data_IF_487160838315
#
_entry.id   IF_487160838315
#
_cell.length_a   1.000
_cell.length_b   1.000
_cell.length_c   1.000
_cell.angle_alpha   90.00
_cell.angle_beta   90.00
_cell.angle_gamma   90.00
#
_symmetry.space_group_name_H-M   'P 1'
#
loop_
_entity.id
_entity.type
_entity.pdbx_description
1 polymer ?
#
# COMPACT_ATOMS: atom_id res chain seq x y z
N UNK A 1 -10.25 3.45 -11.87
CA UNK A 1 -9.56 2.75 -12.78
C UNK A 1 -10.28 2.94 -14.28
N UNK A 2 -9.67 2.86 -14.92
CA UNK A 2 -10.08 3.96 -16.50
C UNK A 2 -9.78 2.84 -17.82
N UNK A 3 -9.98 2.57 -18.72
CA UNK A 3 -10.16 1.82 -19.92
C UNK A 3 -9.11 1.20 -20.06
N UNK A 4 -7.59 1.94 -19.62
CA UNK A 4 -6.20 0.66 -20.22
C UNK A 4 -5.91 -0.52 -18.59
N UNK A 5 -7.28 -0.20 -17.92
CA UNK A 5 -7.13 -1.36 -16.68
C UNK A 5 -7.83 -2.37 -17.13
N UNK A 6 -6.90 -3.86 -17.12
CA UNK A 6 -7.94 -4.72 -17.35
C UNK A 6 -8.53 -4.93 -16.43
N UNK A 7 -10.19 -5.05 -15.93
CA UNK A 7 -11.15 -5.21 -14.96
C UNK A 7 -11.88 -6.41 -14.73
N UNK A 8 -11.14 -7.63 -15.94
CA UNK A 8 -11.99 -8.72 -15.80
C UNK A 8 -10.46 -9.58 -15.35
N UNK A 9 -9.50 -9.73 -15.97
CA UNK A 9 -8.10 -9.99 -15.60
C UNK A 9 -8.20 -9.26 -13.89
N UNK A 10 -8.45 -8.18 -13.26
CA UNK A 10 -8.06 -8.26 -11.63
C UNK A 10 -8.88 -8.80 -11.07
N UNK A 11 -10.28 -9.23 -11.68
CA UNK A 11 -11.42 -9.91 -10.47
C UNK A 11 -10.71 -11.36 -10.50
N UNK A 12 -10.12 -11.98 -11.53
CA UNK A 12 -9.62 -13.39 -12.00
C UNK A 12 -8.56 -13.81 -10.91
N UNK A 13 -7.68 -12.24 -11.12
CA UNK A 13 -6.10 -12.40 -10.14
C UNK A 13 -7.02 -12.37 -8.25
N UNK A 14 -8.10 -11.34 -8.37
CA UNK A 14 -8.33 -11.55 -7.10
C UNK A 14 -8.94 -12.25 -6.01
N UNK A 15 -9.77 -13.00 -7.19
CA UNK A 15 -10.43 -14.26 -6.45
C UNK A 15 -9.23 -15.72 -6.11
N UNK A 16 -8.43 -15.70 -7.23
CA UNK A 16 -7.14 -16.70 -7.32
C UNK A 16 -6.49 -16.63 -5.82
N UNK A 17 -6.12 -14.97 -5.81
CA UNK A 17 -5.33 -14.63 -4.39
C UNK A 17 -6.43 -14.44 -3.14
N UNK A 18 -7.42 -14.55 -3.29
CA UNK A 18 -8.02 -14.71 -1.84
C UNK A 18 -8.24 -16.33 -1.80
N UNK A 19 -8.49 -17.20 -2.37
CA UNK A 19 -8.47 -18.72 -2.21
C UNK A 19 -7.09 -19.12 -1.59
N UNK A 20 -6.24 -18.82 -1.88
CA UNK A 20 -4.74 -18.61 -2.07
C UNK A 20 -4.22 -18.44 -0.62
N UNK A 21 -4.83 -17.38 0.06
CA UNK A 21 -4.75 -17.19 1.17
C UNK A 21 -5.58 -17.62 2.30
N UNK A 22 -6.86 -17.55 1.65
CA UNK A 22 -7.51 -18.06 2.66
C UNK A 22 -7.05 -20.09 3.24
N UNK A 23 -6.33 -20.60 2.42
CA UNK A 23 -6.04 -21.98 2.28
C UNK A 23 -4.33 -21.97 3.59
N UNK A 24 -3.66 -20.81 3.12
CA UNK A 24 -2.58 -20.47 3.92
C UNK A 24 -2.97 -20.10 5.47
N UNK A 25 -3.91 -19.23 5.82
CA UNK A 25 -4.05 -18.03 6.42
C UNK A 25 -3.95 -18.24 7.79
N UNK A 26 -2.42 -17.81 8.66
CA UNK A 26 -2.78 -17.67 10.38
C UNK A 26 -3.34 -16.86 10.97
N UNK A 27 -4.02 -15.48 10.09
CA UNK A 27 -5.20 -14.70 11.02
C UNK A 27 -6.14 -14.82 10.26
N UNK A 28 -7.13 -14.31 10.67
CA UNK A 28 -8.73 -14.11 10.65
C UNK A 28 -8.54 -13.40 9.46
N UNK A 29 -9.22 -14.19 8.24
CA UNK A 29 -9.85 -13.61 6.76
C UNK A 29 -11.28 -13.29 7.04
N UNK A 30 -11.49 -11.99 6.19
CA UNK A 30 -13.01 -11.56 6.13
C UNK A 30 -13.78 -12.47 5.06
N UNK A 31 -13.01 -13.25 4.36
CA UNK A 31 -13.96 -13.94 3.18
C UNK A 31 -15.02 -15.48 4.47
N UNK A 32 -13.73 -15.67 5.07
CA UNK A 32 -14.37 -17.09 5.76
C UNK A 32 -15.22 -16.59 6.75
N UNK A 33 -14.70 -15.35 7.54
CA UNK A 33 -15.61 -15.27 8.83
C UNK A 33 -17.51 -15.13 8.69
N UNK A 34 -17.70 -16.77 9.15
CA UNK A 34 -18.76 -17.11 9.67
C UNK A 34 -18.67 -17.13 11.04
N UNK A 35 -20.07 -17.89 11.17
CA UNK A 35 -20.57 -17.70 12.79
C UNK A 35 -19.65 -18.91 13.56
N UNK A 36 -19.35 -19.69 12.96
CA UNK A 36 -18.50 -21.23 12.97
C UNK A 36 -16.68 -20.59 13.03
N UNK A 37 -16.10 -19.73 12.33
CA UNK A 37 -15.37 -18.88 12.52
C UNK A 37 -15.16 -17.68 13.23
N UNK A 38 -16.12 -17.23 13.54
CA UNK A 38 -15.84 -16.27 14.99
C UNK A 38 -15.59 -17.32 16.57
N UNK A 39 -16.15 -18.50 16.68
CA UNK A 39 -15.51 -19.26 17.59
C UNK A 39 -14.75 -19.70 17.34
N UNK A 40 -14.02 -20.33 16.26
CA UNK A 40 -12.73 -20.89 15.88
C UNK A 40 -11.79 -19.48 16.23
N UNK A 41 -11.74 -18.39 15.93
CA UNK A 41 -10.75 -17.12 16.54
C UNK A 41 -10.71 -16.71 17.59
N UNK A 42 -11.54 -17.20 18.53
CA UNK A 42 -11.82 -16.33 19.59
C UNK A 42 -12.34 -15.16 19.34
N UNK A 43 -13.45 -15.02 18.48
CA UNK A 43 -13.67 -13.56 18.50
C UNK A 43 -14.46 -12.86 19.06
N UNK A 44 -14.58 -11.75 20.00
CA UNK A 44 -15.44 -11.10 21.51
C UNK A 44 -15.72 -9.70 20.89
N UNK A 45 -16.50 -9.55 21.72
CA UNK A 45 -16.20 -8.01 21.86
C UNK A 45 -16.25 -7.16 22.91
N UNK A 46 -15.08 -6.62 23.57
CA UNK A 46 -14.67 -6.28 24.61
C UNK A 46 -15.63 -4.69 24.29
N UNK A 47 -15.96 -4.11 25.68
CA UNK A 47 -16.04 -2.81 26.10
C UNK A 47 -15.24 -2.41 26.70
N UNK A 48 -15.11 -1.50 26.77
CA UNK A 48 -14.19 -0.54 27.71
C UNK A 48 -14.91 0.61 28.57
N UNK A 49 -14.24 0.78 30.07
CA UNK A 49 -14.57 1.61 31.08
C UNK A 49 -15.83 2.56 30.50
N UNK A 50 -17.27 2.47 31.14
CA UNK A 50 -18.06 3.43 31.03
C UNK A 50 -18.84 3.57 29.31
N UNK A 51 -19.34 4.83 28.88
CA UNK A 51 -20.29 4.97 27.62
C UNK A 51 -18.87 4.94 26.62
N UNK A 52 -18.08 4.17 26.48
CA UNK A 52 -16.39 4.22 25.81
C UNK A 52 -16.84 3.37 24.61
N UNK A 53 -15.70 3.31 23.81
CA UNK A 53 -15.33 2.75 22.41
C UNK A 53 -15.28 0.78 23.01
N UNK A 54 -16.25 0.48 21.97
CA UNK A 54 -16.26 -1.12 21.78
C UNK A 54 -15.03 -1.80 20.74
N UNK A 55 -14.20 -2.84 21.01
CA UNK A 55 -13.59 -3.45 20.01
C UNK A 55 -13.77 -4.92 20.18
N UNK A 56 -13.83 -5.27 18.66
CA UNK A 56 -13.31 -6.50 18.18
C UNK A 56 -12.35 -7.26 18.88
N UNK A 57 -12.02 -8.33 19.74
CA UNK A 57 -11.18 -8.77 20.14
C UNK A 57 -10.71 -9.90 20.01
N UNK A 58 -9.61 -10.96 20.48
CA UNK A 58 -9.46 -12.47 20.03
C UNK A 58 -8.86 -12.17 21.33
N UNK A 59 -9.07 -13.63 21.68
CA UNK A 59 -8.40 -14.74 22.97
C UNK A 59 -7.14 -14.81 22.66
N UNK A 60 -5.89 -14.46 23.08
CA UNK A 60 -5.07 -15.01 22.89
C UNK A 60 -4.46 -16.39 23.47
N UNK A 61 -4.77 -17.63 22.59
CA UNK A 61 -4.43 -19.20 24.32
C UNK A 61 -3.22 -19.16 24.77
N UNK A 62 -2.13 -18.42 24.28
CA UNK A 62 -0.88 -18.44 24.77
C UNK A 62 -0.80 -17.75 26.02
N UNK A 63 -0.94 -16.57 25.73
CA UNK A 63 -0.52 -15.64 26.59
C UNK A 63 -2.04 -15.82 28.19
N UNK A 64 -3.11 -16.15 27.13
CA UNK A 64 -4.30 -16.18 28.03
C UNK A 64 -4.88 -14.78 28.05
N UNK A 65 -4.57 -13.55 27.19
CA UNK A 65 -5.04 -11.82 27.36
C UNK A 65 -5.87 -11.52 26.31
N UNK A 66 -6.71 -10.83 26.35
CA UNK A 66 -7.41 -10.54 25.11
C UNK A 66 -7.10 -9.17 24.63
N UNK A 67 -6.63 -9.56 23.28
CA UNK A 67 -5.77 -8.70 22.56
C UNK A 67 -7.12 -7.84 21.24
N UNK A 68 -6.40 -7.14 20.72
CA UNK A 68 -6.84 -6.73 19.39
C UNK A 68 -7.61 -7.72 18.28
N UNK A 69 -8.41 -8.12 17.39
CA UNK A 69 -8.75 -8.57 16.61
C UNK A 69 -8.22 -7.95 15.22
N UNK A 70 -7.57 -8.55 14.60
CA UNK A 70 -7.20 -8.11 13.16
C UNK A 70 -7.22 -9.07 12.22
N UNK A 71 -8.49 -8.36 11.37
CA UNK A 71 -9.07 -8.86 10.08
C UNK A 71 -8.34 -8.81 8.95
N UNK A 72 -7.96 -9.46 8.39
CA UNK A 72 -7.47 -9.01 7.01
C UNK A 72 -8.44 -9.39 5.28
N UNK A 73 -8.14 -8.38 4.45
CA UNK A 73 -9.27 -8.19 3.38
C UNK A 73 -8.75 -7.44 2.31
N UNK A 74 -9.35 -8.62 1.55
CA UNK A 74 -8.44 -8.44 -0.20
C UNK A 74 -9.38 -7.54 -0.80
N UNK A 75 -8.75 -6.75 -1.49
CA UNK A 75 -9.26 -6.44 -2.68
C UNK A 75 -8.55 -5.48 -3.65
N UNK A 76 -9.07 -4.83 -4.68
CA UNK A 76 -8.53 -3.54 -5.74
C UNK A 76 -8.41 -2.23 -5.25
N UNK A 77 -7.97 -1.42 -5.02
CA UNK A 77 -7.63 -0.05 -4.79
C UNK A 77 -8.77 0.79 -5.28
N UNK A 78 -9.74 0.98 -5.04
CA UNK A 78 -10.35 2.13 -5.85
C UNK A 78 -10.04 3.27 -5.29
N UNK A 79 -9.21 3.90 -4.18
CA UNK A 79 -9.31 5.08 -3.75
C UNK A 79 -8.22 4.92 -2.71
N UNK A 80 -7.37 5.61 -2.20
CA UNK A 80 -6.30 5.96 -1.52
C UNK A 80 -5.65 7.30 -0.96
N UNK A 81 -5.28 7.45 0.23
CA UNK A 81 -5.10 8.68 0.90
C UNK A 81 -4.13 8.44 2.06
N UNK A 82 -2.84 7.90 1.87
CA UNK A 82 -1.94 7.74 1.92
C UNK A 82 -0.63 8.62 2.20
N UNK A 83 0.45 8.58 2.85
CA UNK A 83 1.40 9.95 2.83
C UNK A 83 2.22 9.34 1.85
N UNK A 84 3.42 9.80 1.49
CA UNK A 84 3.45 11.46 1.86
C UNK A 84 2.58 12.22 1.87
N UNK A 85 1.65 13.09 2.65
CA UNK A 85 0.65 13.80 2.28
C UNK A 85 1.02 15.23 1.15
N UNK A 86 0.23 15.72 0.29
CA UNK A 86 0.55 16.61 -0.60
C UNK A 86 -0.23 17.83 -0.05
N UNK A 87 0.80 18.48 0.79
CA UNK A 87 0.47 20.25 1.12
C UNK A 87 0.69 20.86 0.02
N UNK A 88 -0.10 21.32 -1.04
CA UNK A 88 -0.34 22.21 -2.21
C UNK A 88 0.38 23.58 -1.99
N UNK A 89 0.24 24.19 -0.26
CA UNK A 89 0.90 25.24 0.04
C UNK A 89 1.14 24.93 1.31
N UNK A 90 2.14 25.82 2.39
CA UNK A 90 2.90 25.74 2.79
C UNK A 90 2.01 26.93 4.16
N UNK A 91 0.41 26.84 3.55
CA UNK A 91 -0.21 28.06 4.37
C UNK A 91 -0.49 27.55 5.58
N UNK A 92 -0.64 28.62 6.49
CA UNK A 92 -1.54 28.01 8.35
C UNK A 92 -2.58 27.21 8.65
N UNK A 93 -3.37 27.45 7.31
CA UNK A 93 -4.74 26.25 7.37
C UNK A 93 -4.47 25.41 6.91
N UNK A 94 -3.60 25.02 5.74
CA UNK A 94 -3.30 23.59 5.74
C UNK A 94 -2.38 23.01 7.12
N UNK A 95 -2.34 23.74 7.34
CA UNK A 95 -1.10 22.54 8.98
C UNK A 95 -2.51 22.33 9.88
N UNK A 96 -3.40 23.36 9.80
CA UNK A 96 -4.80 23.46 10.72
C UNK A 96 -5.31 21.93 10.29
N UNK A 97 -5.57 21.26 9.08
CA UNK A 97 -6.34 20.43 8.22
C UNK A 97 -5.31 19.21 8.82
N UNK A 98 -3.73 19.21 8.94
CA UNK A 98 -3.42 17.88 9.05
C UNK A 98 -3.24 17.19 10.13
N UNK A 99 -4.15 18.17 11.47
CA UNK A 99 -4.37 17.65 12.95
C UNK A 99 -5.63 16.61 12.49
N UNK A 100 -6.00 16.82 11.52
CA UNK A 100 -7.35 16.17 10.68
C UNK A 100 -7.09 15.04 9.67
N UNK A 101 -5.92 14.79 9.87
CA UNK A 101 -5.24 13.56 8.08
C UNK A 101 -6.02 12.23 9.08
N UNK A 102 -6.16 11.54 7.81
CA UNK A 102 -6.20 10.13 7.91
C UNK A 102 -5.55 9.22 6.83
N UNK A 103 -5.29 7.85 7.38
CA UNK A 103 -4.32 7.30 6.13
C UNK A 103 -5.79 6.41 5.66
N UNK A 104 -5.99 5.88 4.44
CA UNK A 104 -7.03 5.68 4.57
C UNK A 104 -7.23 4.70 2.74
N UNK A 105 -7.67 3.53 3.14
CA UNK A 105 -7.59 2.88 1.69
C UNK A 105 -9.37 2.29 1.14
N UNK A 106 -9.18 2.46 0.20
CA UNK A 106 -10.86 1.77 -0.14
C UNK A 106 -10.40 0.73 -1.12
N UNK A 107 -11.24 -0.44 -0.75
CA UNK A 107 -11.11 -1.49 -1.98
C UNK A 107 -12.74 -2.25 -2.22
N UNK A 108 -12.38 -2.62 -3.95
CA UNK A 108 -13.40 -2.96 -4.32
C UNK A 108 -13.07 -4.44 -4.83
N UNK A 109 -14.30 -5.36 -5.14
CA UNK A 109 -13.93 -6.46 -5.82
C UNK A 109 -14.64 -6.67 -7.10
N UNK A 110 -14.87 -5.24 -7.72
CA UNK A 110 -15.22 -5.11 -9.44
C UNK A 110 -16.59 -6.35 -9.88
N UNK A 111 -16.85 -6.43 -8.66
CA UNK A 111 -17.98 -7.70 -8.81
C UNK A 111 -17.64 -9.39 -8.86
N UNK A 112 -16.23 -9.17 -8.39
CA UNK A 112 -15.60 -10.42 -7.53
C UNK A 112 -16.74 -10.94 -6.58
N UNK A 113 -17.57 -12.45 -6.72
CA UNK A 113 -18.07 -13.34 -5.71
C UNK A 113 -17.36 -13.43 -4.43
N UNK A 114 -16.42 -13.65 -4.13
CA UNK A 114 -15.69 -13.83 -3.26
C UNK A 114 -15.38 -12.42 -2.28
N UNK A 115 -15.20 -11.10 -3.50
CA UNK A 115 -15.30 -9.90 -2.66
C UNK A 115 -16.58 -9.64 -1.89
N UNK A 116 -17.97 -9.86 -2.67
CA UNK A 116 -18.96 -9.76 -2.33
C UNK A 116 -19.49 -10.34 -0.90
N UNK A 117 -18.70 -11.80 -1.01
CA UNK A 117 -18.86 -12.59 0.61
C UNK A 117 -18.08 -12.18 1.62
N UNK A 118 -16.87 -11.25 1.15
CA UNK A 118 -16.57 -10.30 2.24
C UNK A 118 -17.34 -9.67 2.71
N UNK A 119 -17.68 -8.32 1.81
CA UNK A 119 -19.24 -7.45 2.40
C UNK A 119 -20.23 -7.82 3.08
N UNK A 120 -20.61 -9.04 3.10
CA UNK A 120 -21.75 -9.84 3.78
C UNK A 120 -20.97 -9.98 4.83
N UNK A 121 -19.91 -10.80 4.86
CA UNK A 121 -19.70 -11.07 6.64
C UNK A 121 -19.40 -9.77 7.15
N UNK A 122 -18.67 -8.67 6.58
CA UNK A 122 -18.15 -7.55 7.35
C UNK A 122 -19.57 -6.78 7.51
N UNK A 123 -20.87 -7.46 7.04
CA UNK A 123 -22.06 -7.14 7.64
C UNK A 123 -22.40 -7.68 8.92
N UNK A 124 -22.02 -8.50 8.45
CA UNK A 124 -22.50 -9.76 9.73
C UNK A 124 -21.80 -9.42 11.18
N UNK A 125 -20.32 -8.91 10.60
CA UNK A 125 -19.60 -8.48 11.96
C UNK A 125 -20.09 -7.10 12.62
N UNK A 126 -20.22 -6.28 11.74
CA UNK A 126 -21.25 -5.06 12.05
C UNK A 126 -22.05 -5.26 12.85
N UNK A 127 -23.39 -6.33 12.53
CA UNK A 127 -24.11 -6.71 13.49
C UNK A 127 -23.84 -7.21 14.65
N UNK A 128 -22.90 -8.06 14.65
CA UNK A 128 -22.63 -7.74 16.64
C UNK A 128 -22.44 -7.00 17.23
N UNK A 129 -21.80 -5.84 16.68
CA UNK A 129 -22.26 -5.03 17.93
C UNK A 129 -23.32 -3.91 18.25
N UNK A 130 -24.45 -4.40 17.66
CA UNK A 130 -25.78 -4.25 17.66
C UNK A 130 -26.50 -4.46 19.11
N UNK A 131 -26.01 -5.45 19.81
CA UNK A 131 -25.92 -6.12 20.96
C UNK A 131 -25.15 -5.28 22.31
N UNK A 132 -23.95 -4.72 21.77
CA UNK A 132 -23.09 -4.18 22.68
C UNK A 132 -23.35 -2.55 22.87
N UNK A 133 -24.07 -1.80 21.89
CA UNK A 133 -24.87 -0.62 21.95
C UNK A 133 -25.72 -0.20 22.93
N UNK A 134 -26.23 0.57 23.74
CA UNK A 134 -27.24 1.25 24.66
C UNK A 134 -28.39 1.22 23.89
N UNK A 135 -29.58 0.89 24.03
CA UNK A 135 -30.93 1.43 23.23
C UNK A 135 -30.50 0.76 21.63
N UNK A 136 -30.06 -0.40 21.08
CA UNK A 136 -29.72 -0.59 20.03
C UNK A 136 -29.94 0.69 18.70
N UNK A 137 -28.65 1.83 19.67
CA UNK A 137 -28.47 3.19 18.75
C UNK A 137 -27.13 3.21 17.77
N UNK A 138 -26.84 1.78 17.29
CA UNK A 138 -26.21 1.68 16.43
C UNK A 138 -26.89 2.18 14.94
N UNK A 139 -25.98 2.75 14.36
CA UNK A 139 -26.20 3.23 13.13
C UNK A 139 -26.59 2.28 11.54
N UNK A 140 -28.09 1.91 11.40
CA UNK A 140 -28.39 0.88 10.60
C UNK A 140 -27.40 0.55 9.13
N UNK A 141 -26.68 1.40 9.16
CA UNK A 141 -25.32 1.19 7.71
C UNK A 141 -24.80 1.93 8.75
N UNK A 142 -23.21 0.52 7.95
CA UNK A 142 -22.18 0.86 8.09
C UNK A 142 -21.25 1.97 6.99
N UNK A 143 -21.11 2.96 8.03
CA UNK A 143 -20.16 4.37 7.03
C UNK A 143 -18.95 3.62 6.65
N UNK A 144 -18.24 2.58 6.12
CA UNK A 144 -17.11 1.71 5.87
C UNK A 144 -17.81 1.18 4.82
N UNK A 145 -19.00 0.94 4.33
CA UNK A 145 -19.67 0.91 3.14
C UNK A 145 -20.05 1.71 2.14
N UNK A 146 -19.39 1.64 0.93
CA UNK A 146 -19.63 3.07 -0.03
C UNK A 146 -19.78 1.53 -1.51
N UNK A 147 -20.52 2.76 -2.03
CA UNK A 147 -20.17 2.64 -3.85
C UNK A 147 -19.50 2.79 -4.69
N UNK A 148 -18.45 2.35 -5.37
CA UNK A 148 -17.43 2.71 -6.71
C UNK A 148 -18.54 2.75 -7.85
N UNK A 149 -18.56 4.12 -8.51
CA UNK A 149 -19.09 4.25 -9.95
C UNK A 149 -18.32 4.13 -11.23
N UNK A 150 -18.12 3.03 -11.95
CA UNK A 150 -17.43 3.14 -13.29
C UNK A 150 -17.97 3.67 -14.33
N UNK A 151 -17.68 4.59 -14.75
CA UNK A 151 -18.37 5.01 -16.33
C UNK A 151 -17.57 3.99 -17.22
N UNK A 152 -18.43 3.31 -18.35
CA UNK A 152 -17.82 1.93 -19.23
C UNK A 152 -18.61 2.34 -20.09
N UNK A 153 -18.48 1.93 -21.48
CA UNK A 153 -19.35 2.07 -22.73
C UNK A 153 -20.56 1.53 -22.50
N UNK A 154 -21.11 0.65 -21.48
CA UNK A 154 -22.45 0.41 -21.48
C UNK A 154 -23.45 0.85 -20.14
N UNK A 155 -22.81 1.96 -19.32
CA UNK A 155 -23.49 2.61 -18.41
C UNK A 155 -22.78 2.43 -17.28
N UNK A 156 -23.67 3.00 -16.50
CA UNK A 156 -22.70 3.05 -14.84
C UNK A 156 -22.15 2.00 -14.33
N UNK A 157 -21.35 1.04 -14.35
CA UNK A 157 -21.07 -0.56 -13.51
C UNK A 157 -21.24 0.36 -11.99
N UNK A 158 -21.83 -0.43 -11.28
CA UNK A 158 -21.72 -0.06 -9.45
C UNK A 158 -21.29 -0.89 -8.83
N UNK A 159 -20.15 -1.02 -8.03
CA UNK A 159 -19.55 -1.72 -7.26
C UNK A 159 -19.54 -1.71 -6.05
N UNK A 160 -19.84 -2.30 -4.91
CA UNK A 160 -19.38 -1.99 -3.10
C UNK A 160 -17.95 -2.04 -2.46
N UNK A 161 -17.80 -1.29 -1.98
CA UNK A 161 -16.46 -1.02 -1.24
C UNK A 161 -16.18 -1.04 -0.07
N UNK A 162 -15.55 -1.28 0.78
CA UNK A 162 -14.92 -1.39 2.09
C UNK A 162 -13.88 0.03 2.25
N UNK A 163 -14.14 0.60 2.94
CA UNK A 163 -12.82 1.34 3.20
C UNK A 163 -12.70 1.54 4.94
N UNK A 164 -11.09 1.37 5.28
CA UNK A 164 -10.61 1.22 6.18
C UNK A 164 -9.69 2.86 6.27
N UNK A 165 -9.38 3.16 6.99
CA UNK A 165 -9.00 4.81 7.60
C UNK A 165 -8.20 4.47 9.36
N UNK A 166 -6.83 4.89 9.32
CA UNK A 166 -6.74 5.16 10.71
C UNK A 166 -6.27 6.80 10.88
N UNK A 167 -6.51 7.65 11.84
CA UNK A 167 -6.07 8.49 12.46
C UNK A 167 -4.65 8.52 12.39
N UNK A 168 -3.78 10.09 11.56
CA UNK A 168 -2.35 10.14 11.88
C UNK A 168 -2.33 10.93 13.61
N UNK A 169 -3.10 11.52 13.93
CA UNK A 169 -3.02 12.37 14.98
C UNK A 169 -4.21 11.83 16.46
N UNK A 170 -3.74 11.58 17.23
CA UNK A 170 -4.78 11.56 18.42
C UNK A 170 -4.60 13.02 19.69
N UNK A 171 -5.71 13.71 19.67
CA UNK A 171 -5.93 14.52 20.95
C UNK A 171 -4.71 13.74 22.28
N UNK A 172 -4.22 14.70 22.73
CA UNK A 172 -3.08 14.24 23.97
C UNK A 172 -4.25 13.77 25.14
N UNK A 173 -5.63 14.55 25.26
CA UNK A 173 -6.49 14.59 26.21
C UNK A 173 -7.47 12.97 25.58
N UNK A 174 -6.85 12.42 24.76
CA UNK A 174 -7.72 10.88 24.19
C UNK A 174 -6.92 9.72 24.10
N UNK A 175 -5.43 10.37 23.95
CA UNK A 175 -4.58 9.30 24.23
C UNK A 175 -4.10 8.71 24.99
N UNK A 176 -4.93 8.73 26.94
CA UNK A 176 -4.71 8.29 27.84
C UNK A 176 -3.11 8.15 28.01
N UNK A 177 -2.86 6.51 28.20
CA UNK A 177 -1.68 5.79 28.48
C UNK A 177 -0.81 5.59 27.12
N UNK A 178 -1.75 5.74 25.95
CA UNK A 178 -0.80 5.13 24.82
C UNK A 178 0.70 5.83 24.75
N UNK A 179 0.98 4.78 23.89
CA UNK A 179 3.16 5.30 23.76
C UNK A 179 3.03 6.60 22.81
N UNK A 180 3.61 7.38 22.69
CA UNK A 180 3.80 8.24 21.42
C UNK A 180 5.13 7.63 20.55
N UNK A 181 4.69 7.45 19.50
CA UNK A 181 5.49 7.06 18.49
C UNK A 181 6.11 8.24 17.68
N UNK A 182 7.72 8.60 17.18
CA UNK A 182 8.05 8.89 16.10
C UNK A 182 8.01 8.94 14.74
N UNK A 183 7.32 9.84 13.92
CA UNK A 183 7.05 10.07 12.54
C UNK A 183 8.36 9.62 11.63
N UNK A 184 7.94 8.93 11.06
CA UNK A 184 9.37 8.31 10.09
C UNK A 184 9.26 9.19 8.67
N UNK A 185 11.43 9.56 8.45
CA UNK A 185 11.35 10.54 7.53
C UNK A 185 10.64 9.95 6.39
N UNK A 186 10.84 9.01 6.04
CA UNK A 186 10.49 8.34 5.07
C UNK A 186 8.62 8.90 4.47
N UNK A 187 7.88 8.61 5.82
CA UNK A 187 6.20 9.11 5.46
C UNK A 187 6.29 10.57 5.62
N UNK A 188 6.64 11.57 5.98
CA UNK A 188 6.96 12.53 5.89
C UNK A 188 8.19 13.37 5.37
N UNK A 189 8.59 13.51 4.15
CA UNK A 189 9.82 13.54 3.30
C UNK A 189 9.94 15.11 3.59
N UNK A 190 9.12 16.34 3.72
CA UNK A 190 8.91 17.25 3.83
C UNK A 190 8.70 17.94 5.12
N UNK A 191 8.53 17.23 6.25
CA UNK A 191 8.49 17.77 7.66
C UNK A 191 7.09 18.44 7.63
N UNK A 192 6.15 17.79 7.16
CA UNK A 192 4.42 18.44 7.13
C UNK A 192 3.87 18.39 8.30
N UNK A 193 4.35 17.10 8.44
CA UNK A 193 3.45 16.35 9.78
C UNK A 193 4.05 16.86 11.00
N UNK A 194 5.15 16.74 11.08
CA UNK A 194 5.81 17.46 11.85
C UNK A 194 5.91 18.80 12.61
N UNK A 195 5.08 19.87 11.77
CA UNK A 195 4.44 21.22 12.16
C UNK A 195 3.10 20.83 13.18
N UNK A 196 2.55 20.12 12.88
CA UNK A 196 1.10 19.94 13.83
C UNK A 196 1.72 20.07 15.63
N UNK A 197 0.81 20.43 15.93
CA UNK A 197 0.81 21.29 17.47
C UNK A 197 1.56 20.11 18.26
N UNK A 198 2.52 19.55 18.63
CA UNK A 198 2.69 18.47 19.69
C UNK A 198 1.84 18.42 20.89
N UNK A 199 1.66 19.85 21.80
CA UNK A 199 1.37 19.78 22.70
C UNK A 199 -0.10 19.92 22.73
N UNK A 200 -1.26 19.61 21.52
CA UNK A 200 -2.42 19.29 21.61
C UNK A 200 -2.55 17.87 20.87
N UNK A 201 -1.68 17.51 20.44
CA UNK A 201 -1.66 16.41 19.25
C UNK A 201 -0.39 15.29 19.44
N UNK A 202 -0.71 14.06 19.22
CA UNK A 202 0.72 13.29 19.34
C UNK A 202 0.19 12.03 18.58
N UNK A 203 0.79 11.38 18.24
CA UNK A 203 1.27 10.14 17.20
C UNK A 203 1.17 8.90 17.98
N UNK A 204 0.59 8.07 18.05
CA UNK A 204 1.19 6.87 19.37
C UNK A 204 0.66 5.58 18.37
N UNK A 205 1.20 4.91 19.17
CA UNK A 205 1.11 3.27 18.17
C UNK A 205 -0.11 2.58 17.91
N UNK A 206 -1.51 3.62 18.69
CA UNK A 206 -2.70 3.42 17.69
C UNK A 206 -2.81 3.81 16.30
N UNK A 207 -2.44 4.81 16.23
CA UNK A 207 -1.98 5.44 15.01
C UNK A 207 -1.48 5.37 13.67
N UNK A 208 -0.41 4.12 14.44
CA UNK A 208 1.06 3.74 13.42
C UNK A 208 0.04 2.61 12.10
N UNK A 209 0.55 2.86 10.79
CA UNK A 209 -0.27 1.70 9.59
C UNK A 209 1.46 1.31 9.49
N UNK A 210 1.51 -0.36 9.09
CA UNK A 210 2.57 -1.16 8.67
C UNK A 210 2.12 -1.33 7.12
N UNK A 211 3.26 -0.85 6.56
CA UNK A 211 3.24 -1.14 4.85
C UNK A 211 4.29 -2.31 4.37
N UNK A 212 3.87 -3.46 3.66
CA UNK A 212 4.27 -4.63 3.35
C UNK A 212 4.59 -4.79 1.64
N UNK A 213 5.34 -5.38 1.26
CA UNK A 213 5.27 -6.08 0.08
C UNK A 213 5.59 -7.36 0.00
N UNK A 214 4.42 -8.42 -0.46
CA UNK A 214 4.58 -9.71 -0.62
C UNK A 214 5.80 -9.92 -1.69
N UNK A 215 6.92 -10.85 -1.41
CA UNK A 215 7.64 -11.61 -2.12
C UNK A 215 7.67 -12.56 -2.07
N UNK A 216 7.23 -13.09 -3.41
CA UNK A 216 7.12 -14.68 -3.69
C UNK A 216 8.90 -14.96 -3.55
N UNK A 217 9.28 -16.27 -2.35
CA UNK A 217 10.39 -16.49 -2.10
C UNK A 217 10.18 -17.76 -2.81
N UNK A 218 11.58 -18.50 -3.19
CA UNK A 218 11.62 -19.83 -3.51
C UNK A 218 11.10 -21.34 -2.72
N UNK A 219 10.53 -20.98 -1.53
CA UNK A 219 9.93 -21.59 -0.48
C UNK A 219 8.74 -20.82 0.12
N UNK A 220 9.25 -19.91 0.62
CA UNK A 220 8.22 -19.08 1.88
C UNK A 220 7.76 -17.31 1.31
N UNK A 221 6.75 -17.40 0.83
CA UNK A 221 6.17 -15.66 1.01
C UNK A 221 7.29 -15.03 2.21
N UNK A 222 7.65 -14.03 1.69
CA UNK A 222 8.17 -12.77 2.46
C UNK A 222 7.56 -11.68 2.91
N UNK A 223 7.17 -11.19 4.18
CA UNK A 223 6.81 -9.64 3.99
C UNK A 223 8.30 -8.75 4.36
N UNK A 224 7.94 -7.85 3.29
CA UNK A 224 9.37 -6.65 3.23
C UNK A 224 8.60 -5.35 3.45
N UNK A 225 9.02 -4.73 4.70
CA UNK A 225 8.82 -3.49 5.19
C UNK A 225 8.99 -2.49 4.09
N UNK A 226 7.66 -1.62 3.46
CA UNK A 226 7.71 -0.58 2.55
C UNK A 226 7.33 0.91 3.20
N UNK A 227 7.18 1.69 1.92
CA UNK A 227 7.04 3.12 2.41
C UNK A 227 5.72 3.06 1.09
N UNK A 228 4.68 4.11 1.86
CA UNK A 228 3.08 4.40 1.32
C UNK A 228 2.83 4.66 0.28
N UNK A 229 4.36 5.18 -0.53
CA UNK A 229 4.29 5.77 -2.04
C UNK A 229 3.91 4.80 -3.08
N UNK A 230 4.33 3.34 -3.03
CA UNK A 230 4.21 2.73 -4.06
C UNK A 230 2.95 2.02 -4.64
N UNK A 231 1.95 2.30 -3.19
CA UNK A 231 0.73 1.94 -3.74
C UNK A 231 -0.15 2.81 -4.73
N UNK A 232 -0.91 2.40 -4.94
CA UNK A 232 -1.17 2.85 -6.48
C UNK A 232 -2.79 2.36 -6.60
N UNK A 233 -3.65 3.49 -7.10
CA UNK A 233 -5.43 2.67 -7.36
C UNK A 233 -5.23 1.72 -8.49
N UNK A 234 -5.83 0.88 -8.45
CA UNK A 234 -5.94 -0.40 -9.24
C UNK A 234 -4.70 -1.73 -8.73
N UNK A 235 -3.85 -1.34 -7.78
CA UNK A 235 -3.15 -2.49 -7.09
C UNK A 235 -4.18 -3.67 -6.18
N UNK A 236 -3.79 -4.92 -6.59
CA UNK A 236 -4.43 -5.67 -5.50
C UNK A 236 -3.85 -5.94 -4.19
N UNK A 237 -4.44 -5.61 -3.32
CA UNK A 237 -3.57 -5.58 -1.99
C UNK A 237 -4.58 -6.44 -0.96
N UNK A 238 -4.03 -6.64 0.06
CA UNK A 238 -4.53 -7.38 1.81
C UNK A 238 -4.30 -6.19 2.42
N UNK A 239 -5.46 -5.56 3.39
CA UNK A 239 -5.38 -4.36 4.18
C UNK A 239 -5.46 -5.82 5.67
N UNK A 240 -5.44 -5.38 7.04
CA UNK A 240 -5.29 -5.58 8.10
C UNK A 240 -6.15 -4.67 8.84
N UNK A 241 -7.26 -5.29 8.82
CA UNK A 241 -7.99 -3.98 9.83
C UNK A 241 -8.77 -4.46 11.11
N UNK A 242 -8.76 -3.67 12.16
CA UNK A 242 -9.66 -3.46 13.45
C UNK A 242 -10.98 -3.25 12.76
N UNK A 243 -11.65 -3.98 13.62
CA UNK A 243 -13.58 -2.80 14.10
C UNK A 243 -13.82 -2.40 15.39
N UNK A 244 -13.88 -1.13 15.86
CA UNK A 244 -14.07 -0.38 16.44
C UNK A 244 -15.73 0.46 16.38
N UNK A 245 -16.10 0.32 17.62
CA UNK A 245 -17.59 0.76 17.69
C UNK A 245 -17.12 1.89 18.43
N UNK A 246 -17.74 3.56 17.97
CA UNK A 246 -17.24 4.47 18.52
C UNK A 246 -18.39 5.35 18.65
N UNK A 247 -18.45 5.49 19.70
CA UNK A 247 -20.07 6.69 20.65
C UNK A 247 -19.51 7.51 18.95
N UNK A 248 -20.99 8.31 18.94
CA UNK A 248 -21.45 9.23 18.37
C UNK A 248 -22.12 10.44 19.45
N UNK A 249 -22.76 11.61 19.08
CA UNK A 249 -23.62 12.12 19.62
C UNK A 249 -25.28 11.76 19.41
N UNK A 250 -25.44 10.68 20.29
CA UNK A 250 -26.64 9.73 20.26
C UNK A 250 -26.62 8.54 19.62
N UNK A 251 -25.91 8.34 18.94
CA UNK A 251 -25.81 7.02 18.07
C UNK A 251 -24.34 6.27 18.48
N UNK A 252 -23.96 5.38 17.77
CA UNK A 252 -22.80 4.26 17.73
C UNK A 252 -22.73 4.23 16.33
N UNK A 253 -21.66 4.32 15.65
CA UNK A 253 -20.86 4.12 14.20
C UNK A 253 -19.87 3.15 14.77
N UNK A 254 -19.56 1.50 13.82
CA UNK A 254 -17.95 0.81 13.77
C UNK A 254 -17.39 1.39 12.62
N UNK A 255 -16.12 1.70 12.69
CA UNK A 255 -15.34 1.99 11.76
C UNK A 255 -14.29 0.72 11.62
N UNK A 256 -13.47 0.53 10.62
CA UNK A 256 -12.95 -0.50 10.35
C UNK A 256 -10.90 0.85 10.26
N UNK A 257 -10.55 0.30 11.54
CA UNK A 257 -9.32 0.52 11.43
C UNK A 257 -8.18 0.28 10.60
N UNK A 258 -7.10 1.11 10.07
CA UNK A 258 -6.33 0.38 9.04
C UNK A 258 -5.01 0.00 10.47
N UNK A 259 -5.00 -0.88 9.98
CA UNK A 259 -3.30 -1.45 10.77
C UNK A 259 -2.43 -2.01 10.17
N UNK A 260 -2.41 -2.47 9.16
CA UNK A 260 -1.48 -2.87 8.05
C UNK A 260 -2.16 -2.57 6.49
N UNK A 261 -1.21 -2.88 5.69
CA UNK A 261 -1.49 -2.55 4.15
C UNK A 261 -0.41 -3.77 3.26
N UNK A 262 -0.28 -4.43 2.51
CA UNK A 262 0.12 -5.61 2.11
C UNK A 262 0.16 -5.31 0.23
N UNK A 263 0.94 -4.89 -0.35
CA UNK A 263 0.73 -5.16 -1.74
C UNK A 263 1.14 -6.76 -2.17
N UNK A 264 0.10 -7.17 -3.01
CA UNK A 264 0.26 -8.66 -3.21
C UNK A 264 -0.06 -8.56 -4.37
N UNK A 265 -0.27 -8.00 -5.62
CA UNK A 265 0.12 -8.00 -6.84
C UNK A 265 -0.37 -6.45 -7.35
N UNK A 266 0.67 -5.57 -8.08
CA UNK A 266 0.53 -4.27 -9.02
C UNK A 266 0.87 -4.16 -10.65
N UNK A 267 1.02 -5.39 -10.90
CA UNK A 267 1.60 -6.04 -12.35
C UNK A 267 0.12 -5.07 -13.16
N UNK A 268 -1.12 -5.19 -12.91
CA UNK A 268 -2.30 -5.09 -13.82
C UNK A 268 -1.89 -3.60 -13.84
N UNK A 269 -1.66 -3.27 -12.99
CA UNK A 269 -1.56 -1.33 -12.51
C UNK A 269 -0.02 -0.73 -13.69
N UNK A 270 0.87 -1.85 -13.68
CA UNK A 270 2.10 -1.29 -14.44
C UNK A 270 1.53 -1.75 -15.59
N UNK A 271 1.05 -2.73 -16.18
CA UNK A 271 0.36 -2.85 -17.25
C UNK A 271 -0.46 -1.90 -18.32
N UNK A 272 -1.35 -1.46 -16.93
CA UNK A 272 -2.09 0.11 -17.41
C UNK A 272 -1.47 1.19 -17.72
N UNK A 273 -0.42 1.35 -16.85
CA UNK A 273 0.48 2.18 -17.27
C UNK A 273 1.60 2.64 -18.58
N UNK A 274 2.18 0.93 -18.81
CA UNK A 274 2.67 1.14 -20.09
C UNK A 274 1.77 1.34 -20.87
N UNK A 275 0.52 0.41 -21.37
CA UNK A 275 -0.30 0.81 -22.13
C UNK A 275 -0.41 2.24 -22.68
N UNK A 276 -0.93 2.82 -21.41
CA UNK A 276 -0.82 4.41 -21.59
C UNK A 276 -0.06 5.23 -22.31
N UNK A 277 1.64 4.51 -21.85
CA UNK A 277 2.85 5.33 -22.41
C UNK A 277 2.89 5.05 -24.00
N UNK A 278 2.41 4.29 -24.67
CA UNK A 278 2.26 3.57 -25.71
C UNK A 278 1.08 4.77 -26.84
N UNK A 279 0.07 5.01 -26.33
CA UNK A 279 -1.00 6.19 -26.91
C UNK A 279 -0.35 7.19 -26.34
N UNK A 280 0.21 7.50 -28.02
CA UNK A 280 0.93 8.89 -28.68
C UNK A 280 -0.22 10.57 -27.60
N UNK A 281 0.79 10.95 -26.46
CA UNK A 281 -0.18 12.11 -26.31
C UNK A 281 -0.03 12.93 -27.55
N UNK A 282 -1.43 13.52 -27.95
CA UNK A 282 -1.34 14.76 -28.53
C UNK A 282 -0.45 15.68 -28.59
N UNK A 283 -0.03 16.42 -29.22
CA UNK A 283 1.16 17.50 -28.99
C UNK A 283 1.26 18.54 -27.99
N UNK A 284 1.83 18.29 -26.66
CA UNK A 284 1.48 18.78 -25.34
C UNK A 284 3.20 19.99 -25.72
N UNK A 285 2.81 21.14 -25.13
CA UNK A 285 3.80 22.08 -24.71
C UNK A 285 5.22 21.55 -24.44
N UNK A 286 6.23 22.36 -24.84
CA UNK A 286 7.45 22.50 -24.96
C UNK A 286 8.31 22.18 -23.05
N UNK A 287 8.08 20.87 -22.89
CA UNK A 287 9.01 20.93 -21.29
C UNK A 287 10.24 21.32 -21.60
N UNK A 288 10.85 22.17 -20.35
CA UNK A 288 12.20 22.46 -20.25
C UNK A 288 13.39 21.78 -20.18
N UNK A 289 13.82 21.23 -21.39
CA UNK A 289 14.51 20.45 -22.00
C UNK A 289 15.23 20.57 -20.57
N UNK A 290 15.55 18.98 -19.41
CA UNK A 290 16.57 19.14 -18.87
C UNK A 290 18.18 18.37 -19.59
N UNK A 291 18.91 19.32 -19.58
CA UNK A 291 20.60 19.28 -20.68
C UNK A 291 20.91 17.63 -19.46
N UNK A 292 21.31 16.53 -20.06
CA UNK A 292 22.23 15.70 -19.98
C UNK A 292 23.36 16.27 -19.42
N UNK A 293 23.87 16.40 -18.19
CA UNK A 293 25.96 16.42 -18.52
C UNK A 293 26.18 15.22 -18.84
N UNK A 294 26.64 14.79 -20.17
CA UNK A 294 27.57 14.03 -20.44
C UNK A 294 29.56 13.63 -19.97
N UNK A 295 29.39 12.81 -19.24
CA UNK A 295 30.60 12.57 -18.23
C UNK A 295 31.92 12.53 -19.48
N UNK A 296 31.45 11.60 -20.60
CA UNK A 296 32.51 11.76 -21.54
C UNK A 296 32.96 13.25 -22.25
N UNK A 297 31.60 14.29 -22.30
CA UNK A 297 32.51 15.36 -22.97
C UNK A 297 33.61 16.17 -22.12
N UNK A 298 33.93 15.21 -21.08
CA UNK A 298 34.92 16.15 -20.15
C UNK A 298 36.51 15.70 -20.43
N UNK A 299 36.40 14.59 -21.32
CA UNK A 299 37.60 13.59 -21.59
C UNK A 299 38.13 13.69 -22.98
N UNK A 300 38.01 14.59 -23.93
CA UNK A 300 38.64 14.82 -25.25
C UNK A 300 39.71 15.74 -24.90
N UNK A 301 40.86 15.55 -25.15
CA UNK A 301 41.90 16.44 -24.96
C UNK A 301 41.78 17.72 -25.49
N UNK A 302 41.30 17.72 -27.21
CA UNK A 302 41.66 18.73 -28.42
C UNK A 302 40.52 19.49 -28.47
N UNK A 303 39.32 19.90 -27.16
CA UNK A 303 38.33 20.95 -27.22
C UNK A 303 38.33 21.69 -26.11
N UNK A 304 39.92 22.49 -26.33
CA UNK A 304 39.94 23.77 -25.33
C UNK A 304 39.84 24.82 -26.01
N UNK A 305 38.57 25.45 -26.12
CA UNK A 305 38.52 26.74 -26.42
C UNK A 305 39.02 27.53 -28.00
N UNK A 306 38.13 27.54 -28.95
CA UNK A 306 37.79 28.59 -29.74
C UNK A 306 36.48 29.71 -29.21
N UNK A 307 37.04 30.62 -28.51
CA UNK A 307 36.53 31.69 -28.46
C UNK A 307 36.10 32.14 -29.58
N UNK A 308 34.93 32.72 -30.19
CA UNK A 308 34.68 33.23 -31.52
C UNK A 308 34.74 32.47 -32.94
N UNK A 309 33.61 32.62 -33.75
CA UNK A 309 33.87 32.65 -35.21
C UNK A 309 33.28 30.85 -35.35
N UNK A 310 31.99 31.15 -36.13
CA UNK A 310 31.30 30.43 -36.87
C UNK A 310 31.66 29.60 -38.08
N UNK A 311 31.31 28.91 -37.42
CA UNK A 311 31.22 27.35 -39.08
C UNK A 311 31.43 26.05 -38.75
N UNK A 312 29.84 25.51 -38.50
CA UNK A 312 29.78 24.09 -38.83
C UNK A 312 30.03 23.55 -40.56
N UNK A 313 30.91 22.53 -40.59
CA UNK A 313 31.65 21.82 -42.02
C UNK A 313 29.80 21.16 -42.34
N UNK A 314 29.32 21.64 -43.53
CA UNK A 314 28.16 20.98 -44.35
C UNK A 314 28.53 19.63 -44.67
N UNK A 315 28.04 18.83 -44.07
CA UNK A 315 28.53 17.30 -44.69
C UNK A 315 27.49 17.42 -46.59
N UNK A 316 28.01 17.62 -47.15
CA UNK A 316 27.42 17.65 -48.43
C UNK A 316 27.82 16.38 -49.36
N UNK A 317 26.78 15.73 -48.76
CA UNK A 317 26.69 13.93 -49.38
C UNK A 317 26.63 14.06 -50.88
N UNK A 318 27.52 14.36 -51.67
CA UNK A 318 27.35 13.47 -53.58
C UNK A 318 28.46 12.38 -53.01
N UNK A 319 28.02 11.60 -54.23
CA UNK A 319 28.49 10.54 -54.91
C UNK A 319 29.54 10.06 -55.26
N UNK A 320 30.72 9.30 -55.03
CA UNK A 320 31.16 8.20 -56.26
C UNK A 320 31.31 7.17 -55.79
N UNK A 321 30.52 6.09 -56.83
CA UNK A 321 31.08 4.82 -57.21
C UNK A 321 31.79 4.87 -57.34
N UNK A 322 32.69 2.91 -56.89
CA UNK A 322 33.71 2.18 -57.86
C UNK A 322 34.76 1.86 -57.19
N UNK A 323 34.54 0.11 -56.89
CA UNK A 323 36.40 0.12 -57.06
C UNK A 323 36.67 -1.37 -56.03
N UNK A 324 36.18 -2.69 -56.59
CA UNK A 324 37.09 -3.62 -56.05
C UNK A 324 37.85 -3.90 -54.66
N UNK A 325 36.94 -5.24 -53.65
CA UNK A 325 37.60 -6.81 -53.90
C UNK A 325 38.67 -7.17 -52.86
N UNK A 326 38.08 -8.25 -52.76
CA UNK A 326 39.41 -9.38 -52.06
C UNK A 326 39.50 -9.38 -50.52
N UNK A 327 38.59 -10.69 -50.03
CA UNK A 327 39.33 -11.54 -49.39
C UNK A 327 39.07 -11.35 -47.52
N UNK A 328 38.21 -11.81 -46.94
CA UNK A 328 38.36 -13.51 -46.56
C UNK A 328 39.52 -13.89 -45.21
N UNK A 329 38.53 -14.40 -43.99
CA UNK A 329 39.84 -14.39 -43.15
C UNK A 329 39.06 -14.82 -42.12
N UNK A 330 38.56 -16.30 -41.72
CA UNK A 330 38.03 -16.68 -40.09
C UNK A 330 39.37 -16.81 -39.43
N UNK A 331 38.52 -17.41 -38.25
CA UNK A 331 39.31 -18.33 -37.15
C UNK A 331 39.72 -17.00 -35.96
N UNK A 332 38.93 -17.05 -34.68
CA UNK A 332 38.60 -18.54 -33.83
C UNK A 332 38.96 -17.93 -32.66
N UNK A 333 37.49 -17.69 -31.98
CA UNK A 333 38.18 -18.92 -30.55
C UNK A 333 38.83 -18.55 -29.53
N UNK A 334 37.98 -17.89 -28.03
CA UNK A 334 38.56 -18.65 -26.82
C UNK A 334 37.68 -18.65 -25.94
N UNK A 335 37.15 -19.33 -25.17
CA UNK A 335 36.23 -19.83 -23.84
C UNK A 335 37.60 -19.94 -22.68
N UNK A 336 37.58 -19.34 -21.72
CA UNK A 336 38.01 -19.79 -20.34
C UNK A 336 36.71 -19.60 -18.92
N UNK A 337 36.48 -20.65 -18.47
CA UNK A 337 36.24 -20.89 -17.72
C UNK A 337 37.23 -20.43 -15.98
N UNK A 338 36.58 -20.21 -15.05
CA UNK A 338 36.90 -20.31 -13.43
C UNK A 338 36.27 -19.68 -13.06
N UNK A 339 35.23 -20.21 -12.21
CA UNK A 339 35.04 -21.32 -10.68
C UNK A 339 36.26 -20.30 -9.66
N UNK A 340 35.13 -19.69 -8.29
CA UNK A 340 35.65 -20.88 -6.88
C UNK A 340 34.78 -20.43 -6.29
N UNK A 341 34.40 -21.71 -5.79
CA UNK A 341 33.65 -21.81 -4.29
C UNK A 341 34.63 -21.13 -3.05
N UNK A 342 34.11 -20.63 -2.22
CA UNK A 342 34.39 -21.43 -0.84
C UNK A 342 34.06 -20.71 0.66
N UNK A 343 33.15 -21.42 1.23
CA UNK A 343 33.23 -21.61 2.78
C UNK A 343 32.82 -20.27 3.73
N UNK A 344 31.19 -20.06 4.30
CA UNK A 344 30.98 -21.01 5.25
C UNK A 344 31.55 -20.97 6.55
N UNK A 345 30.85 -19.89 7.45
CA UNK A 345 31.28 -20.42 9.01
C UNK A 345 29.87 -19.31 9.28
N UNK A 346 29.41 -20.64 10.40
CA UNK A 346 28.30 -20.45 11.12
C UNK A 346 28.59 -20.84 12.63
N UNK A 347 28.44 -19.37 13.56
CA UNK A 347 28.29 -19.27 15.14
C UNK A 347 27.18 -19.66 15.69
N UNK A 348 27.14 -20.44 16.28
CA UNK A 348 25.61 -20.50 17.48
C UNK A 348 26.32 -20.00 18.86
N UNK A 349 25.61 -19.35 19.49
CA UNK A 349 25.71 -18.81 20.60
C UNK A 349 24.78 -19.46 21.83
N UNK A 350 25.36 -20.53 23.04
CA UNK A 350 24.78 -20.72 24.08
C UNK A 350 24.62 -19.94 24.79
N UNK A 351 23.82 -19.11 25.87
CA UNK A 351 23.72 -18.27 27.17
C UNK A 351 22.14 -19.20 27.50
N UNK A 352 22.08 -20.12 28.62
CA UNK A 352 22.99 -20.60 30.08
C UNK A 352 21.94 -19.98 31.09
N UNK A 353 21.11 -20.75 31.92
CA UNK A 353 20.63 -20.45 32.68
C UNK A 353 21.29 -19.58 33.94
N UNK A 354 20.28 -19.47 34.79
CA UNK A 354 20.65 -19.11 36.65
C UNK A 354 18.98 -19.15 37.17
N UNK A 355 18.61 -19.98 37.50
CA UNK A 355 17.68 -19.94 38.97
C UNK A 355 19.23 -19.29 40.22
N UNK A 356 18.45 -18.58 40.55
CA UNK A 356 18.39 -19.06 42.50
C UNK A 356 17.36 -17.51 42.83
N UNK A 357 16.61 -18.20 44.09
CA UNK A 357 16.08 -17.74 45.71
C UNK A 357 14.69 -16.81 45.13
#
# INVERSE_FOLDING_TARGET
>A
MDAFYDKSKAVQTLDKIIAERTAVAASPQMYILDSESTETFGLSICRGDGDAVSRLTQHNEETGESEEATIAIQGIVSSINLPPFDARSHRPDDVKRLVHARQSVTLTGLGSPCFDRMVENSRRAYSMFSRYTPNAKLLPRPEFLAKYSAETDGGIDQHVTIAASNRFFTPIKQAGALEAVDINVEIDPRGLLAKVDRTRYVHTEDNTVDYYVLTEGDNIDRYTPTTPIIFQIGDIVEIQTSMTCIPQKGSFTVKLLLRSIILLDGSLTMEAMNARTLVTPTPAQPLKRLKRRNPYAGSVPWLQKTRGGKDHPRIDVEANESGGSHEAGSIGGQQVHSHNEIVSESQTATIDTCMDE
#
